data_IF_655338223365
#
_entry.id   IF_655338223365
#
_cell.length_a   1.000
_cell.length_b   1.000
_cell.length_c   1.000
_cell.angle_alpha   90.00
_cell.angle_beta   90.00
_cell.angle_gamma   90.00
#
_symmetry.space_group_name_H-M   'P 1'
#
loop_
_entity.id
_entity.type
_entity.pdbx_description
1 polymer ?
#
# COMPACT_ATOMS: atom_id res chain seq x y z
N UNK A 1 -7.36 17.90 -5.17
CA UNK A 1 -7.17 17.42 -6.73
C UNK A 1 -5.95 18.00 -7.29
N UNK A 2 -5.05 17.03 -7.86
CA UNK A 2 -3.91 17.55 -8.42
C UNK A 2 -3.59 17.09 -9.76
N UNK A 3 -3.34 18.00 -10.59
CA UNK A 3 -2.57 17.62 -12.19
C UNK A 3 -1.24 17.01 -12.24
N UNK A 4 -0.62 16.07 -12.35
CA UNK A 4 0.59 15.93 -12.53
C UNK A 4 1.17 15.89 -13.31
N UNK A 5 2.67 17.04 -14.10
CA UNK A 5 2.79 17.83 -14.89
C UNK A 5 3.31 16.40 -15.82
N UNK A 6 3.92 15.60 -15.39
CA UNK A 6 5.06 14.26 -16.61
C UNK A 6 3.30 13.41 -17.42
N UNK A 7 3.26 12.54 -16.21
CA UNK A 7 1.75 11.94 -16.70
C UNK A 7 0.08 12.40 -16.91
N UNK A 8 -0.11 13.96 -16.73
CA UNK A 8 -1.19 14.32 -16.90
C UNK A 8 -2.55 14.26 -16.24
N UNK A 9 -2.20 12.62 -14.99
CA UNK A 9 -2.97 11.95 -14.82
C UNK A 9 -3.82 13.23 -13.52
N UNK A 10 -4.89 12.94 -13.01
CA UNK A 10 -5.46 13.25 -11.92
C UNK A 10 -4.97 12.68 -10.67
N UNK A 11 -4.52 12.80 -9.34
CA UNK A 11 -4.19 12.43 -8.49
C UNK A 11 -5.13 12.94 -7.66
N UNK A 12 -5.51 12.24 -6.49
CA UNK A 12 -6.24 12.52 -4.83
C UNK A 12 -5.07 12.22 -4.24
N UNK A 13 -4.81 12.86 -3.03
CA UNK A 13 -3.82 12.56 -1.95
C UNK A 13 -5.07 12.46 -0.66
N UNK A 14 -5.05 10.72 -0.20
CA UNK A 14 -5.99 11.13 1.00
C UNK A 14 -4.90 10.73 2.54
N UNK A 15 -4.90 11.68 3.26
CA UNK A 15 -4.38 11.46 4.97
C UNK A 15 -4.74 11.05 5.84
N UNK A 16 -4.84 9.45 6.19
CA UNK A 16 -5.45 9.12 7.34
C UNK A 16 -4.91 9.62 9.01
N UNK A 17 -5.21 10.25 9.26
CA UNK A 17 -5.00 10.65 10.82
C UNK A 17 -6.28 10.96 12.24
N UNK A 18 -5.81 10.30 12.87
CA UNK A 18 -6.85 10.60 14.33
C UNK A 18 -6.69 11.85 14.61
N UNK A 19 -8.37 12.16 15.30
CA UNK A 19 -8.71 13.62 15.41
C UNK A 19 -7.79 14.02 16.69
N UNK A 20 -7.16 13.10 17.63
CA UNK A 20 -6.83 12.95 19.09
C UNK A 20 -4.91 13.45 18.54
N UNK A 21 -4.86 13.40 17.26
CA UNK A 21 -3.77 13.68 16.34
C UNK A 21 -3.06 14.87 15.59
N UNK A 22 -3.45 15.76 16.11
CA UNK A 22 -3.62 16.83 15.99
C UNK A 22 -2.20 17.73 15.73
N UNK A 23 -1.09 17.56 16.28
CA UNK A 23 0.42 18.11 15.66
C UNK A 23 1.31 17.51 15.01
N UNK A 24 0.39 15.70 14.59
CA UNK A 24 0.85 15.04 13.49
C UNK A 24 0.36 15.37 12.33
N UNK A 25 -1.21 15.68 12.13
CA UNK A 25 -1.52 16.83 11.18
C UNK A 25 -0.55 17.57 10.43
N UNK A 26 -0.33 18.69 11.38
CA UNK A 26 -0.27 19.85 10.84
C UNK A 26 1.40 20.09 10.62
N UNK A 27 2.49 18.79 11.09
CA UNK A 27 3.34 18.98 10.48
C UNK A 27 3.55 17.79 9.08
N UNK A 28 2.22 16.78 9.07
CA UNK A 28 2.06 16.23 7.73
C UNK A 28 1.40 17.07 6.47
N UNK A 29 0.95 18.37 7.03
CA UNK A 29 0.13 19.30 6.06
C UNK A 29 1.12 20.32 5.29
N UNK A 30 2.34 20.62 6.47
CA UNK A 30 3.39 21.32 6.59
C UNK A 30 4.45 20.53 5.50
N UNK A 31 4.53 18.98 5.63
CA UNK A 31 5.67 18.28 4.47
C UNK A 31 4.71 18.03 3.38
N UNK A 32 3.71 18.13 3.32
CA UNK A 32 2.76 18.16 2.05
C UNK A 32 2.91 19.42 1.03
N UNK A 33 2.48 20.51 2.22
CA UNK A 33 2.85 21.92 1.28
C UNK A 33 4.36 22.00 1.01
N UNK A 34 5.30 21.68 1.54
CA UNK A 34 6.71 22.12 1.14
C UNK A 34 6.83 20.72 -0.32
N UNK A 35 5.98 20.22 -0.69
CA UNK A 35 6.51 19.42 -1.70
C UNK A 35 5.07 19.89 -3.05
N UNK A 36 4.23 20.96 -2.72
CA UNK A 36 2.75 21.10 -3.72
C UNK A 36 2.09 20.33 -3.55
N UNK A 37 1.88 19.63 -2.47
CA UNK A 37 0.88 19.03 -2.64
C UNK A 37 -0.43 19.22 -1.29
N UNK A 38 -2.14 19.36 -1.72
CA UNK A 38 -2.57 19.00 -0.38
C UNK A 38 -3.51 17.89 -0.59
N UNK A 39 -3.50 17.58 1.09
CA UNK A 39 -4.52 16.45 0.86
C UNK A 39 -6.19 16.48 1.47
N UNK A 40 -6.63 15.32 1.55
CA UNK A 40 -8.09 15.01 1.97
C UNK A 40 -8.07 14.25 3.16
N UNK A 41 -7.73 15.23 4.07
CA UNK A 41 -7.98 14.41 5.30
C UNK A 41 -9.17 13.47 5.55
N UNK A 42 -8.93 12.18 5.85
CA UNK A 42 -9.44 11.17 6.52
C UNK A 42 -9.32 10.51 7.48
N UNK A 43 -10.76 11.07 8.55
CA UNK A 43 -10.66 10.73 9.92
C UNK A 43 -10.15 9.01 9.94
N UNK A 44 -9.54 9.12 10.95
CA UNK A 44 -8.81 7.72 11.57
C UNK A 44 -9.80 7.13 12.73
N UNK A 45 -10.54 6.07 11.79
CA UNK A 45 -11.49 5.05 12.92
C UNK A 45 -10.54 4.95 14.07
N UNK A 46 -11.26 5.37 15.15
CA UNK A 46 -11.28 4.75 16.68
C UNK A 46 -11.80 3.32 16.91
N UNK A 47 -11.16 2.10 16.75
CA UNK A 47 -11.62 0.77 16.69
C UNK A 47 -12.33 0.69 18.19
N UNK A 48 -11.35 1.53 18.78
CA UNK A 48 -12.07 1.19 21.00
C UNK A 48 -13.23 1.60 20.92
N UNK A 49 -13.95 2.79 20.04
CA UNK A 49 -15.05 3.08 20.15
C UNK A 49 -16.46 2.66 19.63
N UNK A 50 -15.61 1.39 18.67
CA UNK A 50 -16.76 0.43 17.64
C UNK A 50 -17.38 -0.71 19.15
N UNK A 51 -18.86 -0.97 18.75
CA UNK A 51 -20.13 -1.63 19.42
C UNK A 51 -19.64 -3.05 18.64
N UNK A 52 -18.78 -4.04 18.96
CA UNK A 52 -18.68 -5.12 18.54
C UNK A 52 -19.76 -6.04 19.12
N UNK A 53 -20.38 -7.11 18.48
CA UNK A 53 -19.75 -7.06 17.03
C UNK A 53 -20.41 -5.99 15.64
N UNK A 54 -19.32 -6.14 14.82
CA UNK A 54 -19.60 -5.18 13.13
C UNK A 54 -19.76 -6.07 12.55
N UNK A 55 -20.70 -5.87 11.57
CA UNK A 55 -20.48 -6.28 10.04
C UNK A 55 -19.42 -6.59 9.40
N UNK A 56 -18.53 -5.29 9.55
CA UNK A 56 -17.36 -4.81 8.46
C UNK A 56 -15.91 -6.12 9.47
N UNK A 57 -16.37 -6.85 10.08
CA UNK A 57 -15.16 -7.74 11.08
C UNK A 57 -15.73 -8.74 11.03
N UNK A 58 -14.95 -9.67 10.33
CA UNK A 58 -15.28 -11.30 10.81
C UNK A 58 -14.62 -11.88 11.97
N UNK A 59 -14.63 -11.88 13.11
CA UNK A 59 -13.44 -12.43 14.24
C UNK A 59 -13.39 -13.84 14.41
N UNK A 60 -14.50 -14.69 13.87
CA UNK A 60 -13.89 -16.19 13.44
C UNK A 60 -12.45 -15.85 12.17
N UNK A 61 -12.46 -15.62 11.42
CA UNK A 61 -12.06 -15.85 10.17
C UNK A 61 -10.75 -15.01 10.60
N UNK A 62 -10.91 -13.60 11.47
CA UNK A 62 -9.68 -13.15 11.90
C UNK A 62 -8.75 -14.32 13.16
N UNK A 63 -9.61 -15.18 14.04
CA UNK A 63 -8.85 -15.83 15.07
C UNK A 63 -8.05 -16.66 14.47
N UNK A 64 -8.91 -17.17 13.15
CA UNK A 64 -8.59 -18.71 12.86
C UNK A 64 -7.09 -18.62 11.70
N UNK A 65 -7.21 -17.55 11.04
CA UNK A 65 -6.34 -17.00 9.86
C UNK A 65 -5.68 -16.20 10.29
N UNK A 66 -5.04 -15.50 11.37
CA UNK A 66 -4.72 -14.13 11.99
C UNK A 66 -4.06 -14.72 12.96
N UNK A 67 -4.75 -15.58 14.13
CA UNK A 67 -4.36 -15.87 15.62
C UNK A 67 -4.48 -15.11 16.63
N UNK A 68 -5.30 -14.16 16.21
CA UNK A 68 -5.25 -12.96 17.23
C UNK A 68 -6.87 -12.91 17.53
N UNK A 69 -7.09 -13.00 18.94
CA UNK A 69 -8.72 -11.93 19.22
C UNK A 69 -8.88 -10.64 18.66
N UNK A 70 -9.71 -10.17 18.78
CA UNK A 70 -10.44 -8.69 18.94
C UNK A 70 -9.43 -7.83 18.75
N UNK A 71 -9.15 -7.20 18.03
CA UNK A 71 -7.96 -6.55 17.86
C UNK A 71 -8.44 -4.72 17.40
N UNK A 72 -8.72 -3.87 18.26
CA UNK A 72 -9.73 -2.95 17.92
C UNK A 72 -8.55 -1.62 17.39
N UNK A 73 -7.39 -1.31 17.20
CA UNK A 73 -6.79 -0.71 17.09
C UNK A 73 -5.88 -1.30 15.33
N UNK A 74 -5.95 -2.85 15.17
CA UNK A 74 -5.79 -3.38 13.72
C UNK A 74 -6.80 -2.88 12.68
N UNK A 75 -8.57 -3.43 13.29
CA UNK A 75 -9.59 -2.62 13.05
C UNK A 75 -10.14 -1.67 12.63
N UNK A 76 -9.67 -0.39 13.65
CA UNK A 76 -9.66 1.22 13.12
C UNK A 76 -8.83 1.23 12.34
N UNK A 77 -7.31 0.70 11.77
CA UNK A 77 -6.74 0.67 10.62
C UNK A 77 -6.95 0.32 9.47
N UNK A 78 -7.89 -0.73 9.34
CA UNK A 78 -7.88 -1.48 8.48
C UNK A 78 -9.27 -0.58 8.28
N UNK A 79 -10.60 -0.84 8.86
CA UNK A 79 -11.43 0.50 8.51
C UNK A 79 -10.95 1.74 7.36
N UNK A 80 -10.26 2.66 8.49
CA UNK A 80 -9.28 4.14 7.47
C UNK A 80 -9.07 3.84 6.08
N UNK A 81 -8.36 2.60 5.79
CA UNK A 81 -7.11 2.55 4.28
C UNK A 81 -8.71 2.33 3.61
N UNK A 82 -9.61 1.56 3.87
CA UNK A 82 -10.95 0.98 3.31
C UNK A 82 -12.01 2.31 3.16
N UNK A 83 -12.06 3.16 4.26
CA UNK A 83 -12.74 4.52 3.72
C UNK A 83 -11.53 5.49 2.99
N UNK A 84 -10.56 5.34 2.68
CA UNK A 84 -10.17 6.37 1.59
C UNK A 84 -10.20 5.51 0.49
N UNK A 85 -10.13 4.50 0.37
CA UNK A 85 -10.71 3.44 -0.95
C UNK A 85 -11.37 4.12 -1.41
N UNK A 86 -12.73 3.85 -0.62
CA UNK A 86 -14.10 4.44 -0.96
C UNK A 86 -14.25 5.64 -1.49
N UNK A 87 -13.90 6.53 -0.70
CA UNK A 87 -13.45 8.28 -0.96
C UNK A 87 -12.89 8.50 -2.55
N UNK A 88 -11.70 7.83 -2.92
CA UNK A 88 -11.06 7.50 -4.22
C UNK A 88 -12.13 7.16 -5.21
N UNK A 89 -13.31 5.77 -4.91
CA UNK A 89 -13.90 5.55 -5.97
C UNK A 89 -15.15 5.94 -6.11
N UNK A 90 -15.59 7.18 -5.45
CA UNK A 90 -16.37 8.43 -5.82
C UNK A 90 -16.24 9.79 -6.08
N UNK A 91 -14.54 9.38 -6.57
CA UNK A 91 -13.75 10.43 -6.95
C UNK A 91 -13.84 11.00 -8.25
N UNK A 92 -13.13 11.73 -9.14
CA UNK A 92 -12.81 11.35 -10.52
C UNK A 92 -11.61 11.53 -10.41
N UNK A 93 -10.70 10.88 -9.48
CA UNK A 93 -9.24 11.34 -9.59
C UNK A 93 -8.65 9.79 -10.51
N UNK A 94 -7.50 9.76 -11.32
CA UNK A 94 -7.15 8.64 -12.03
C UNK A 94 -6.77 7.84 -11.26
N UNK A 95 -5.50 8.38 -9.92
CA UNK A 95 -4.86 7.46 -8.90
C UNK A 95 -5.16 8.15 -7.79
N UNK A 96 -5.03 7.49 -6.74
CA UNK A 96 -5.19 7.95 -5.16
C UNK A 96 -3.42 7.82 -4.79
N UNK A 97 -3.08 8.75 -3.91
CA UNK A 97 -1.90 8.18 -2.92
C UNK A 97 -2.87 8.56 -1.99
N UNK A 98 -2.44 7.64 -0.61
CA UNK A 98 -2.68 6.77 0.67
C UNK A 98 -1.83 7.07 1.36
N UNK A 99 -1.47 8.29 2.61
CA UNK A 99 -0.63 8.49 3.60
C UNK A 99 -1.49 8.62 4.76
N UNK A 100 -0.39 7.49 5.69
CA UNK A 100 -0.69 7.65 6.89
C UNK A 100 0.50 9.19 7.72
N UNK A 101 -0.11 9.68 8.82
CA UNK A 101 0.18 10.72 9.43
C UNK A 101 2.01 10.77 10.16
N UNK A 102 2.99 9.48 9.91
CA UNK A 102 3.95 9.94 9.83
C UNK A 102 4.85 9.64 9.04
N UNK A 103 4.41 9.66 7.51
CA UNK A 103 5.18 9.53 6.48
C UNK A 103 6.05 10.86 6.31
N UNK A 104 7.72 10.47 5.89
CA UNK A 104 8.69 11.20 5.85
C UNK A 104 8.82 11.20 4.16
N UNK A 105 8.93 12.07 3.18
CA UNK A 105 9.43 12.23 1.92
C UNK A 105 10.98 12.47 1.53
N UNK A 106 10.88 11.87 0.59
CA UNK A 106 12.33 12.13 -0.30
C UNK A 106 12.38 13.25 -0.83
N UNK A 107 13.16 13.65 -0.90
CA UNK A 107 13.85 15.46 -1.98
C UNK A 107 12.90 15.19 -3.68
N UNK A 108 12.92 14.07 -4.07
CA UNK A 108 12.36 13.59 -5.22
C UNK A 108 11.30 12.90 -5.12
N UNK A 109 10.52 12.45 -4.28
CA UNK A 109 9.51 12.32 -4.21
C UNK A 109 8.27 12.32 -5.03
N UNK A 110 7.94 13.38 -5.40
CA UNK A 110 6.66 13.94 -6.57
C UNK A 110 7.05 13.64 -7.99
N UNK A 111 8.67 13.47 -8.06
CA UNK A 111 9.57 13.42 -9.34
C UNK A 111 9.04 11.69 -9.64
N UNK A 112 9.75 11.29 -9.10
CA UNK A 112 9.60 9.59 -8.48
C UNK A 112 8.26 9.36 -9.03
N UNK A 113 7.23 9.53 -8.27
CA UNK A 113 5.74 8.95 -8.00
C UNK A 113 5.01 9.41 -9.45
N UNK A 114 5.36 10.67 -9.89
CA UNK A 114 4.81 10.81 -11.42
C UNK A 114 5.07 10.12 -12.51
N UNK A 115 6.57 9.75 -12.51
CA UNK A 115 7.55 9.36 -13.57
C UNK A 115 6.84 7.55 -13.33
N UNK A 116 6.87 6.87 -11.98
CA UNK A 116 5.85 5.40 -11.79
C UNK A 116 4.59 5.84 -12.25
N UNK A 117 3.96 7.10 -12.71
CA UNK A 117 2.25 7.50 -12.89
C UNK A 117 2.32 7.21 -14.03
N UNK A 118 3.83 7.42 -15.09
CA UNK A 118 4.03 7.67 -16.80
C UNK A 118 3.90 6.20 -16.51
N UNK A 119 4.73 5.07 -16.30
CA UNK A 119 4.67 4.06 -16.01
C UNK A 119 3.78 2.98 -15.73
N UNK A 120 2.12 3.44 -15.83
CA UNK A 120 1.31 2.85 -15.00
C UNK A 120 0.70 1.57 -15.45
N UNK A 121 1.04 1.19 -16.46
CA UNK A 121 0.58 0.30 -17.28
C UNK A 121 1.49 -1.27 -16.27
N UNK A 122 2.65 -0.95 -15.60
CA UNK A 122 2.98 -2.12 -14.66
C UNK A 122 2.29 -2.33 -13.54
N UNK A 123 1.83 -1.24 -12.41
CA UNK A 123 1.19 -1.57 -11.53
C UNK A 123 -0.25 -1.28 -11.62
N UNK A 124 -1.08 -1.63 -10.66
CA UNK A 124 -1.92 -1.39 -10.32
C UNK A 124 -1.73 -0.62 -8.77
N UNK A 125 -1.35 -0.85 -7.79
CA UNK A 125 -1.01 -1.06 -6.41
C UNK A 125 0.88 -0.72 -6.25
N UNK A 126 1.12 0.31 -5.98
CA UNK A 126 2.93 0.83 -5.86
C UNK A 126 3.32 1.04 -4.39
N UNK A 127 3.96 0.46 -3.86
CA UNK A 127 4.25 0.95 -2.30
C UNK A 127 5.33 1.66 -2.33
N UNK A 128 5.52 2.79 -1.21
CA UNK A 128 6.28 4.02 -0.91
C UNK A 128 7.19 3.93 0.04
N UNK A 129 6.56 3.02 0.91
CA UNK A 129 7.41 2.91 2.43
C UNK A 129 7.21 1.56 2.55
N UNK A 130 7.91 0.37 3.40
CA UNK A 130 7.63 -0.63 3.90
C UNK A 130 8.07 -0.51 5.25
N UNK A 131 8.32 -1.77 6.10
CA UNK A 131 8.60 -1.80 7.39
C UNK A 131 9.54 -3.02 7.55
N UNK A 132 9.92 -3.71 6.31
CA UNK A 132 10.19 -5.23 5.59
C UNK A 132 11.46 -4.95 5.00
N UNK A 133 12.21 -5.17 5.64
CA UNK A 133 14.18 -5.90 5.06
C UNK A 133 14.07 -6.94 3.84
N UNK A 134 12.78 -7.10 3.47
CA UNK A 134 12.88 -8.15 2.29
C UNK A 134 13.59 -7.69 0.98
N UNK A 135 14.01 -8.36 -0.28
CA UNK A 135 14.61 -8.04 -0.75
C UNK A 135 13.85 -7.27 -2.32
N UNK A 136 13.87 -6.68 -2.61
CA UNK A 136 13.34 -5.99 -3.92
C UNK A 136 13.94 -6.10 -5.17
N UNK A 137 13.29 -6.76 -6.23
CA UNK A 137 13.94 -7.04 -7.55
C UNK A 137 13.65 -5.99 -8.51
N UNK A 138 14.80 -4.94 -8.81
CA UNK A 138 14.68 -4.00 -10.04
C UNK A 138 14.19 -4.52 -11.43
N UNK A 139 12.56 -3.88 -12.30
CA UNK A 139 12.50 -4.42 -13.29
C UNK A 139 12.20 -3.43 -14.20
N UNK A 140 12.08 -2.25 -13.77
CA UNK A 140 12.43 -1.14 -14.88
C UNK A 140 12.54 0.43 -14.74
N UNK A 141 13.53 0.92 -14.44
CA UNK A 141 14.33 2.17 -14.50
C UNK A 141 13.61 3.04 -14.46
N UNK A 142 13.18 4.02 -13.57
CA UNK A 142 12.91 5.10 -12.92
C UNK A 142 13.80 6.20 -13.36
N UNK A 143 13.15 7.71 -13.04
CA UNK A 143 14.53 8.90 -13.23
C UNK A 143 15.06 8.71 -11.38
N UNK A 144 16.35 9.49 -11.23
CA UNK A 144 16.57 9.62 -9.65
C UNK A 144 17.65 8.55 -9.31
N UNK A 145 17.38 7.41 -10.20
CA UNK A 145 18.60 6.37 -9.58
C UNK A 145 17.17 5.05 -9.45
N UNK A 146 15.93 5.28 -9.25
CA UNK A 146 14.96 4.91 -8.54
C UNK A 146 14.68 3.50 -10.11
N UNK A 147 13.82 2.47 -9.43
CA UNK A 147 13.01 1.54 -10.17
C UNK A 147 11.69 0.66 -10.18
N UNK A 148 10.80 0.16 -10.76
CA UNK A 148 9.98 -0.24 -10.43
C UNK A 148 10.65 -1.83 -10.12
N UNK A 149 10.14 -2.29 -8.76
CA UNK A 149 10.92 -3.50 -8.02
C UNK A 149 9.61 -4.43 -7.82
N UNK A 150 9.58 -5.74 -7.50
CA UNK A 150 9.15 -5.84 -6.98
C UNK A 150 9.40 -7.08 -5.91
N UNK A 151 8.59 -7.19 -4.82
CA UNK A 151 9.42 -8.39 -3.43
C UNK A 151 8.19 -9.69 -3.71
N UNK A 152 9.31 -10.79 -3.53
CA UNK A 152 8.75 -11.95 -3.66
C UNK A 152 8.22 -12.28 -2.17
N UNK A 153 8.56 -12.05 -1.12
CA UNK A 153 8.27 -12.41 -0.10
C UNK A 153 7.34 -11.30 0.51
N UNK A 154 6.59 -11.67 1.83
CA UNK A 154 5.51 -10.92 2.32
C UNK A 154 6.25 -9.55 2.85
N UNK A 155 5.62 -8.04 2.46
CA UNK A 155 5.83 -7.00 2.70
C UNK A 155 4.58 -6.33 3.64
N UNK A 156 5.33 -5.54 5.09
CA UNK A 156 4.40 -5.51 5.95
C UNK A 156 4.80 -3.51 5.89
N UNK A 157 3.87 -3.14 6.54
CA UNK A 157 3.50 -1.54 5.96
C UNK A 157 2.51 -1.42 5.44
N UNK A 158 2.01 -0.01 5.49
CA UNK A 158 0.67 0.63 4.55
C UNK A 158 1.25 1.92 4.43
N UNK A 159 1.83 2.47 5.19
CA UNK A 159 2.01 4.25 5.73
C UNK A 159 2.23 5.05 4.88
N UNK A 160 2.31 4.62 2.99
CA UNK A 160 2.42 5.70 2.04
C UNK A 160 2.38 4.95 0.57
N UNK A 161 1.11 4.63 -0.15
CA UNK A 161 1.21 3.84 -1.59
C UNK A 161 -0.05 4.69 -2.34
N UNK A 162 0.42 4.46 -3.81
CA UNK A 162 -0.55 4.16 -4.69
C UNK A 162 -1.08 3.45 -5.42
N UNK A 163 -2.60 3.84 -5.85
CA UNK A 163 -3.34 3.25 -6.30
C UNK A 163 -4.41 3.35 -7.78
N UNK A 164 -4.26 2.67 -9.02
CA UNK A 164 -5.40 3.09 -9.72
C UNK A 164 -6.89 2.47 -9.60
N UNK A 165 -7.43 2.91 -10.18
CA UNK A 165 -8.80 2.53 -9.83
C UNK A 165 -9.02 1.21 -9.57
N UNK A 166 -8.34 0.62 -10.24
CA UNK A 166 -8.31 -1.17 -10.20
C UNK A 166 -8.23 -1.69 -8.83
N UNK A 167 -7.15 -1.35 -8.28
CA UNK A 167 -6.40 -2.00 -7.21
C UNK A 167 -7.52 -0.75 -5.85
N UNK A 168 -8.17 0.41 -5.97
CA UNK A 168 -8.98 1.04 -5.14
C UNK A 168 -10.35 0.34 -5.15
N UNK A 169 -10.80 -0.33 -6.14
CA UNK A 169 -11.94 -1.07 -6.23
C UNK A 169 -11.84 -2.37 -5.55
N UNK A 170 -10.78 -2.89 -5.72
CA UNK A 170 -10.18 -4.39 -4.92
C UNK A 170 -10.35 -3.85 -3.22
N UNK A 171 -9.43 -2.76 -2.62
CA UNK A 171 -9.40 -2.23 -1.67
C UNK A 171 -11.04 -1.88 -0.59
N UNK A 172 -11.29 -1.48 -1.57
CA UNK A 172 -12.96 -1.04 -1.31
C UNK A 172 -14.09 -2.04 -0.76
N UNK A 173 -13.75 -3.36 -1.52
CA UNK A 173 -14.39 -4.50 -1.14
C UNK A 173 -13.71 -5.73 -0.48
N UNK A 174 -12.66 -5.21 0.67
CA UNK A 174 -11.86 -5.86 1.45
C UNK A 174 -12.79 -6.01 2.85
N UNK A 175 -13.45 -6.11 3.12
CA UNK A 175 -14.58 -6.47 3.99
C UNK A 175 -15.87 -7.61 3.90
N UNK A 176 -16.08 -8.39 4.89
CA UNK A 176 -15.20 -7.61 6.13
C UNK A 176 -13.59 -8.28 6.35
N UNK A 177 -13.67 -7.48 7.06
CA UNK A 177 -11.96 -7.92 7.56
C UNK A 177 -11.91 -8.93 8.62
N UNK A 178 -10.71 -10.00 7.59
CA UNK A 178 -10.36 -11.07 7.83
C UNK A 178 -8.78 -11.30 8.18
N UNK A 179 -8.29 -10.38 8.11
CA UNK A 179 -6.76 -10.48 8.59
C UNK A 179 -6.38 -8.63 8.56
N UNK A 180 -4.77 -8.47 9.46
CA UNK A 180 -4.48 -7.30 9.68
C UNK A 180 -4.63 -6.64 8.18
N UNK A 181 -4.90 -5.22 7.95
CA UNK A 181 -4.47 -4.48 7.05
C UNK A 181 -3.36 -4.78 5.90
N UNK A 182 -2.53 -5.31 6.52
CA UNK A 182 -0.93 -4.94 6.06
C UNK A 182 -0.61 -6.53 5.22
N UNK A 183 -1.33 -7.57 5.83
CA UNK A 183 -1.83 -8.47 5.66
C UNK A 183 -1.81 -8.85 4.00
N UNK A 184 -3.34 -8.55 4.40
CA UNK A 184 -5.16 -8.20 3.59
C UNK A 184 -4.25 -7.44 1.95
N UNK A 185 -3.73 -6.32 2.05
CA UNK A 185 -3.03 -5.61 0.97
C UNK A 185 -1.97 -6.31 0.66
N UNK A 186 -1.44 -7.41 1.04
CA UNK A 186 0.12 -8.20 0.30
C UNK A 186 -0.61 -9.44 -0.07
N UNK A 187 -1.81 -9.26 -0.49
CA UNK A 187 -2.90 -10.16 -1.11
C UNK A 187 -3.14 -10.11 -2.18
N UNK A 188 -2.71 -8.76 -2.86
CA UNK A 188 -3.08 -8.18 -4.60
C UNK A 188 -2.19 -9.05 -5.35
N UNK A 189 -1.89 -10.27 -5.80
CA UNK A 189 -1.67 -11.04 -6.17
C UNK A 189 -2.70 -12.37 -6.05
N UNK A 190 -3.44 -12.66 -5.51
CA UNK A 190 -4.45 -13.14 -5.44
C UNK A 190 -5.83 -12.39 -6.68
N UNK A 191 -5.61 -11.59 -6.41
CA UNK A 191 -6.77 -11.05 -7.37
C UNK A 191 -6.44 -10.29 -8.74
N UNK A 192 -5.15 -10.80 -8.90
CA UNK A 192 -4.37 -10.88 -10.28
C UNK A 192 -3.53 -9.28 -9.72
N UNK A 193 -3.99 -8.47 -9.35
CA UNK A 193 -3.56 -7.10 -9.27
C UNK A 193 -1.75 -6.81 -9.16
N UNK A 194 -1.41 -5.95 -10.00
CA UNK A 194 0.06 -5.61 -9.88
C UNK A 194 0.46 -4.91 -9.06
N UNK A 195 1.39 -5.78 -7.50
CA UNK A 195 2.32 -5.20 -6.62
C UNK A 195 3.13 -4.33 -7.47
N UNK A 196 3.74 -2.98 -6.70
CA UNK A 196 5.39 -2.85 -7.05
C UNK A 196 5.67 -2.09 -5.90
N UNK A 197 6.69 -1.46 -6.29
CA UNK A 197 7.51 -0.48 -5.24
C UNK A 197 8.72 0.73 -6.03
N UNK A 198 8.36 1.89 -5.92
CA UNK A 198 9.49 2.67 -6.48
C UNK A 198 10.53 2.26 -4.99
N UNK A 199 11.64 1.83 -5.55
CA UNK A 199 13.15 1.28 -4.94
C UNK A 199 14.46 1.96 -5.82
N UNK A 200 15.47 2.66 -4.90
CA UNK A 200 15.29 2.65 -3.76
C UNK A 200 13.88 3.40 -3.25
N UNK A 201 13.41 3.60 -1.82
CA UNK A 201 11.96 3.87 -1.27
C UNK A 201 11.91 5.99 -1.39
N UNK A 202 10.87 6.35 -2.09
CA UNK A 202 10.49 7.31 -2.24
C UNK A 202 9.99 7.97 -0.71
N UNK A 203 10.01 7.46 0.03
CA UNK A 203 9.39 8.00 1.28
C UNK A 203 9.81 6.68 2.54
N UNK A 204 9.77 7.41 3.60
CA UNK A 204 9.44 6.81 5.06
C UNK A 204 8.93 7.36 6.21
N UNK A 205 8.93 6.14 7.01
CA UNK A 205 7.82 6.15 8.22
C UNK A 205 8.61 6.82 9.37
N UNK A 206 7.98 7.97 10.33
CA UNK A 206 9.35 8.70 10.78
C UNK A 206 8.96 7.32 12.16
N UNK A 207 10.23 7.47 13.08
CA UNK A 207 10.50 5.81 13.88
C UNK A 207 10.67 6.83 14.88
N UNK A 208 10.46 7.75 15.65
CA UNK A 208 10.05 8.56 16.89
C UNK A 208 8.75 8.51 17.29
N UNK A 209 7.94 8.52 16.27
CA UNK A 209 6.36 8.42 16.24
C UNK A 209 6.17 6.62 16.83
N UNK A 210 6.00 6.75 18.22
CA UNK A 210 5.98 5.47 19.16
C UNK A 210 4.29 5.09 18.31
N UNK A 211 4.60 3.97 17.64
CA UNK A 211 3.00 3.34 16.80
C UNK A 211 2.47 2.70 17.63
N UNK A 212 1.14 3.30 18.12
CA UNK A 212 0.72 3.20 19.52
C UNK A 212 -0.24 2.03 19.16
N UNK A 213 0.22 1.08 17.70
CA UNK A 213 -0.37 -0.33 17.51
C UNK A 213 0.16 -1.29 17.79
N UNK A 214 1.76 -0.83 17.68
CA UNK A 214 2.71 -2.30 17.54
C UNK A 214 3.18 -2.62 19.18
N UNK A 215 2.78 -1.71 20.30
CA UNK A 215 3.10 -1.26 21.49
C UNK A 215 2.68 -2.90 22.75
N UNK A 216 1.31 -2.99 21.76
CA UNK A 216 -0.18 -3.68 22.87
C UNK A 216 -0.61 -4.47 21.64
N UNK A 217 -0.08 -5.22 20.82
CA UNK A 217 -0.86 -5.94 19.72
C UNK A 217 -0.29 -7.64 20.55
N UNK A 218 0.41 -7.97 21.42
CA UNK A 218 0.84 -9.27 22.30
C UNK A 218 -0.06 -9.69 23.12
N UNK A 219 -1.23 -8.53 23.71
CA UNK A 219 -1.94 -8.96 24.71
C UNK A 219 -3.64 -9.37 23.47
N UNK A 220 -3.37 -9.31 22.28
CA UNK A 220 -4.50 -9.97 20.89
C UNK A 220 -4.27 -11.02 21.21
N UNK A 221 -2.46 -11.70 21.18
CA UNK A 221 -2.51 -13.49 21.02
C UNK A 221 -3.07 -14.23 21.41
N UNK A 222 -3.62 -14.94 20.26
CA UNK A 222 -3.89 -16.64 21.00
C UNK A 222 -3.27 -17.58 21.58
N UNK A 223 -3.67 -18.39 22.44
CA UNK A 223 -2.73 -19.65 22.80
C UNK A 223 -1.76 -20.20 21.48
N UNK A 224 -0.83 -21.29 21.65
CA UNK A 224 -0.24 -22.24 21.14
C UNK A 224 -1.08 -22.85 19.85
N UNK A 225 -2.41 -23.20 20.64
CA UNK A 225 -3.34 -23.74 19.57
C UNK A 225 -3.74 -23.69 17.93
N UNK A 226 -3.67 -21.76 18.42
CA UNK A 226 -3.53 -21.44 16.74
C UNK A 226 -2.32 -21.43 15.95
N UNK A 227 -1.69 -22.39 16.03
CA UNK A 227 -0.77 -22.51 15.08
C UNK A 227 -1.35 -24.07 14.36
N UNK A 228 -1.91 -24.50 14.14
CA UNK A 228 -2.97 -25.59 14.05
C UNK A 228 -3.78 -25.02 12.28
N UNK A 229 -4.36 -24.33 12.95
CA UNK A 229 -4.62 -22.93 11.63
C UNK A 229 -3.94 -22.38 10.76
N UNK A 230 -3.33 -21.30 11.48
CA UNK A 230 -2.57 -19.69 11.52
C UNK A 230 -1.02 -20.64 10.49
N UNK A 231 -0.46 -21.96 11.18
CA UNK A 231 0.34 -21.93 9.84
C UNK A 231 0.15 -22.87 8.68
N UNK A 232 -0.38 -23.70 8.61
CA UNK A 232 -1.35 -23.91 7.16
C UNK A 232 -1.79 -23.51 5.88
N UNK A 233 -2.46 -21.97 6.90
CA UNK A 233 -2.80 -20.69 6.17
C UNK A 233 -1.69 -20.09 5.91
N UNK A 234 -0.20 -20.05 6.70
CA UNK A 234 0.45 -18.57 6.00
C UNK A 234 1.88 -20.00 5.41
N UNK A 235 1.70 -20.85 5.53
CA UNK A 235 2.83 -21.35 4.28
C UNK A 235 1.88 -21.46 3.15
N UNK A 236 0.39 -21.55 3.12
CA UNK A 236 -0.31 -21.10 1.51
C UNK A 236 0.34 -19.52 1.16
N UNK A 237 -0.04 -19.21 1.88
CA UNK A 237 0.47 -17.59 1.45
C UNK A 237 1.47 -16.83 0.98
N UNK A 238 2.73 -17.58 1.79
CA UNK A 238 4.20 -17.75 1.21
C UNK A 238 4.73 -18.10 0.04
N UNK A 239 3.83 -19.68 -0.03
CA UNK A 239 4.39 -20.33 -1.25
C UNK A 239 3.56 -19.82 -2.31
N UNK A 240 2.12 -19.60 -2.08
CA UNK A 240 1.76 -18.76 -3.32
C UNK A 240 2.15 -17.38 -3.95
N UNK A 241 2.58 -16.69 -2.65
CA UNK A 241 2.73 -15.22 -2.78
C UNK A 241 4.64 -15.37 -4.15
N UNK A 242 5.34 -16.26 -3.46
CA UNK A 242 6.69 -16.27 -3.64
C UNK A 242 6.49 -16.96 -5.09
N UNK A 243 5.66 -17.91 -5.70
CA UNK A 243 5.58 -18.73 -6.85
C UNK A 243 4.81 -17.60 -8.08
N UNK A 244 4.05 -16.61 -7.45
CA UNK A 244 2.99 -15.86 -8.59
C UNK A 244 3.54 -14.62 -8.46
N UNK A 245 4.44 -13.90 -7.70
CA UNK A 245 5.30 -12.66 -7.59
C UNK A 245 6.66 -13.23 -8.49
N UNK A 246 6.86 -14.31 -8.37
CA UNK A 246 8.10 -14.86 -9.40
C UNK A 246 7.82 -14.76 -10.64
N UNK A 247 6.90 -15.17 -10.99
CA UNK A 247 6.07 -15.74 -12.18
C UNK A 247 5.80 -14.40 -13.04
N UNK A 248 5.39 -13.14 -12.62
CA UNK A 248 4.90 -11.76 -12.87
C UNK A 248 6.26 -11.17 -12.83
N UNK A 249 7.64 -11.42 -11.99
CA UNK A 249 8.19 -10.48 -12.23
C UNK A 249 9.24 -10.69 -13.69
N UNK A 250 9.39 -11.89 -14.13
CA UNK A 250 9.92 -12.78 -14.93
C UNK A 250 8.88 -11.76 -16.55
N UNK A 251 7.13 -11.93 -16.25
CA UNK A 251 6.69 -11.30 -17.26
C UNK A 251 6.95 -10.28 -17.43
N UNK A 252 7.45 -9.13 -16.24
CA UNK A 252 7.72 -7.53 -16.18
C UNK A 252 8.78 -7.48 -16.56
N UNK A 253 9.91 -8.64 -16.56
CA UNK A 253 11.59 -8.23 -17.39
C UNK A 253 11.12 -8.39 -18.36
N UNK A 254 10.00 -9.29 -19.36
CA UNK A 254 10.19 -9.61 -20.55
C UNK A 254 9.11 -8.67 -21.17
N UNK A 255 8.09 -8.22 -20.86
CA UNK A 255 7.21 -6.91 -21.10
C UNK A 255 8.44 -5.71 -21.08
N UNK A 256 9.38 -5.52 -20.22
CA UNK A 256 10.26 -4.33 -20.30
C UNK A 256 11.67 -4.59 -21.23
N UNK A 257 11.83 -5.54 -22.01
CA UNK A 257 12.51 -6.07 -22.67
C UNK A 257 11.79 -5.63 -24.28
N UNK A 258 10.93 -6.38 -24.18
CA UNK A 258 9.98 -6.08 -25.19
C UNK A 258 9.52 -4.56 -25.97
N UNK A 259 9.44 -3.95 -24.92
CA UNK A 259 9.19 -2.23 -24.98
C UNK A 259 10.59 -1.46 -25.57
N UNK A 260 11.60 -1.57 -24.89
CA UNK A 260 12.87 -1.46 -25.36
C UNK A 260 13.03 -2.03 -27.30
N UNK A 261 13.16 -3.54 -27.35
CA UNK A 261 13.38 -3.83 -28.65
C UNK A 261 12.05 -3.24 -29.84
N UNK A 262 10.90 -2.28 -29.41
CA UNK A 262 10.26 -1.74 -30.01
C UNK A 262 10.78 -0.48 -30.25
N UNK A 263 11.46 0.36 -29.37
CA UNK A 263 11.86 1.92 -29.38
C UNK A 263 13.05 1.76 -30.01
N UNK A 264 13.59 0.49 -30.62
CA UNK A 264 15.21 0.55 -31.44
C UNK A 264 14.91 0.24 -32.93
N UNK A 265 13.55 0.49 -33.24
CA UNK A 265 13.13 -0.25 -34.94
C UNK A 265 12.36 1.41 -35.47
N UNK A 266 13.00 2.25 -35.19
CA UNK A 266 12.07 3.34 -36.19
C UNK A 266 13.48 3.66 -37.50
N UNK A 267 13.31 3.48 -38.13
CA UNK A 267 13.94 3.36 -39.41
C UNK A 267 14.36 4.95 -39.86
N UNK A 268 15.51 5.21 -39.59
CA UNK A 268 16.07 6.41 -40.33
C UNK A 268 15.96 6.37 -41.83
N UNK A 269 14.52 6.85 -42.06
CA UNK A 269 14.27 7.26 -43.84
C UNK A 269 15.16 8.55 -44.28
N UNK A 270 15.92 7.92 -44.91
CA UNK A 270 16.47 9.02 -45.82
C UNK A 270 15.53 9.87 -46.47
#
# INVERSE_FOLDING_TARGET
MHILPKSGRKLAVFLINMDSATKRLEDMNARLDAIGLKAERVPGVNGRELNYPIPEFSELSYMLMHGRRTSPPEIGCYLSHVACANRFMGSDADIALILEDDVVFEKDFLEAIDEAIVNGSHWDLLRLTTVSNGRKFPFRKLVGGRSLAIALTREKGSGAYLVNRRAGKWISKLIPMRLAYDIAFDLEYLAGLKAAFIYPLCATQDADGESQIQNNLRIYRLPRWRYFTVLPYRTFLETSRFLMRSLRFGVAKLTVALERGKGKTVPTGN
#
